data_IF_351108590470
#
_entry.id   IF_351108590470
#
_cell.length_a   1.000
_cell.length_b   1.000
_cell.length_c   1.000
_cell.angle_alpha   90.00
_cell.angle_beta   90.00
_cell.angle_gamma   90.00
#
_symmetry.space_group_name_H-M   'P 1'
#
loop_
_entity.id
_entity.type
_entity.pdbx_description
1 polymer ?
#
# COMPACT_ATOMS: atom_id res chain seq x y z
N UNK A 1 -14.45 -3.31 -12.68
CA UNK A 1 -13.82 -2.58 -11.18
C UNK A 1 -14.41 -1.28 -11.28
N UNK A 2 -14.57 -1.58 -9.93
CA UNK A 2 -14.90 -0.20 -9.32
C UNK A 2 -13.59 0.60 -7.99
N UNK A 3 -13.45 1.42 -8.54
CA UNK A 3 -11.91 1.81 -7.84
C UNK A 3 -12.08 3.11 -6.67
N UNK A 4 -12.84 4.22 -7.19
CA UNK A 4 -13.15 5.42 -6.36
C UNK A 4 -15.04 5.35 -6.81
N UNK A 5 -15.74 6.00 -5.65
CA UNK A 5 -16.96 6.59 -5.13
C UNK A 5 -16.55 7.88 -5.05
N UNK A 6 -17.65 8.87 -5.52
CA UNK A 6 -17.63 10.10 -5.12
C UNK A 6 -19.64 10.05 -5.10
N UNK A 7 -20.55 10.60 -4.04
CA UNK A 7 -21.71 10.86 -3.45
C UNK A 7 -21.89 11.27 -2.21
N UNK A 8 -23.18 10.98 -2.37
CA UNK A 8 -23.81 11.33 -0.81
C UNK A 8 -24.09 10.14 0.07
N UNK A 9 -23.69 10.13 1.56
CA UNK A 9 -24.03 9.55 2.68
C UNK A 9 -25.48 9.24 2.84
N UNK A 10 -26.30 8.31 2.49
CA UNK A 10 -27.73 8.11 2.85
C UNK A 10 -27.97 7.26 3.99
N UNK A 11 -26.87 6.19 4.65
CA UNK A 11 -27.08 5.80 5.22
C UNK A 11 -25.74 5.50 6.26
N UNK A 12 -25.73 5.21 7.62
CA UNK A 12 -24.65 4.85 8.54
C UNK A 12 -24.82 3.90 8.94
N UNK A 13 -23.94 2.82 9.51
CA UNK A 13 -24.07 1.77 10.60
C UNK A 13 -22.39 1.46 11.15
N UNK A 14 -22.52 0.75 12.16
CA UNK A 14 -21.15 0.32 12.37
C UNK A 14 -19.93 -0.26 11.81
N UNK A 15 -20.58 -0.73 10.89
CA UNK A 15 -19.52 -1.57 10.00
C UNK A 15 -19.19 -0.99 8.28
N UNK A 16 -20.30 -0.38 8.05
CA UNK A 16 -20.68 -0.29 6.32
C UNK A 16 -21.77 1.60 6.59
N UNK A 17 -21.64 2.16 5.10
CA UNK A 17 -22.63 3.17 5.03
C UNK A 17 -23.09 2.53 3.52
N UNK A 18 -24.07 3.56 3.15
CA UNK A 18 -24.79 3.39 1.75
C UNK A 18 -23.86 4.81 1.46
N UNK A 19 -23.27 4.86 0.13
CA UNK A 19 -23.17 5.96 -0.77
C UNK A 19 -23.92 6.09 -1.81
N UNK A 20 -24.34 6.88 -1.90
CA UNK A 20 -25.67 6.96 -3.10
C UNK A 20 -24.89 8.08 -4.18
N UNK A 21 -24.91 7.36 -5.39
CA UNK A 21 -24.18 7.87 -6.51
C UNK A 21 -25.28 7.71 -7.88
N UNK A 22 -26.12 9.23 -8.39
CA UNK A 22 -26.63 8.94 -9.67
C UNK A 22 -28.20 8.13 -9.05
N UNK A 23 -28.65 8.11 -8.40
CA UNK A 23 -29.89 7.26 -7.63
C UNK A 23 -29.65 5.91 -7.19
N UNK A 24 -27.89 5.14 -7.66
CA UNK A 24 -27.59 3.92 -6.95
C UNK A 24 -27.06 3.67 -5.53
N UNK A 25 -27.42 3.05 -4.90
CA UNK A 25 -27.20 3.12 -3.54
C UNK A 25 -26.28 2.15 -3.08
N UNK A 26 -24.98 2.58 -3.15
CA UNK A 26 -23.47 1.02 -2.67
C UNK A 26 -23.30 1.17 -1.77
N UNK A 27 -23.16 -0.12 -1.18
CA UNK A 27 -23.06 -0.40 0.19
C UNK A 27 -21.81 -0.65 0.33
N UNK A 28 -20.42 -0.06 1.11
CA UNK A 28 -19.04 -0.06 1.17
C UNK A 28 -18.91 0.14 2.92
N UNK A 29 -18.02 -0.91 3.18
CA UNK A 29 -17.53 -1.46 4.40
C UNK A 29 -16.60 -0.76 4.75
N UNK A 30 -16.02 -0.25 5.60
CA UNK A 30 -14.85 1.05 6.05
C UNK A 30 -14.54 0.57 7.85
N UNK A 31 -13.52 0.80 8.34
CA UNK A 31 -13.05 0.62 9.14
C UNK A 31 -13.77 1.35 10.40
N UNK A 32 -13.58 1.38 11.59
CA UNK A 32 -14.04 1.86 12.04
C UNK A 32 -13.42 3.34 12.83
N UNK A 33 -12.41 3.33 12.52
CA UNK A 33 -11.76 5.09 12.46
C UNK A 33 -12.40 5.88 11.37
N UNK A 34 -12.23 5.22 10.21
CA UNK A 34 -12.79 6.07 8.87
C UNK A 34 -14.26 6.28 9.07
N UNK A 35 -15.00 5.46 9.78
CA UNK A 35 -16.62 5.70 9.84
C UNK A 35 -17.02 6.54 10.45
N UNK A 36 -16.18 7.32 11.72
CA UNK A 36 -15.84 8.13 12.36
C UNK A 36 -15.35 9.98 12.01
N UNK A 37 -14.86 9.69 11.01
CA UNK A 37 -14.21 10.66 10.18
C UNK A 37 -14.99 11.10 9.11
N UNK A 38 -15.98 10.71 8.69
CA UNK A 38 -17.23 10.72 7.83
C UNK A 38 -17.93 11.92 8.11
N UNK A 39 -18.31 12.30 7.22
CA UNK A 39 -19.47 13.36 7.31
C UNK A 39 -20.61 13.25 7.52
N UNK A 40 -21.72 14.32 7.86
CA UNK A 40 -23.02 13.45 8.17
C UNK A 40 -23.77 12.65 7.45
N UNK A 41 -24.81 12.14 7.55
CA UNK A 41 -25.72 11.78 6.45
C UNK A 41 -26.55 12.56 5.57
N UNK A 42 -26.82 12.99 4.57
CA UNK A 42 -26.94 13.78 3.40
C UNK A 42 -25.97 14.36 2.69
N UNK A 43 -24.51 14.35 3.66
CA UNK A 43 -23.38 15.01 3.14
C UNK A 43 -22.48 14.26 2.01
N UNK A 44 -22.03 14.99 0.89
CA UNK A 44 -20.79 14.05 0.32
C UNK A 44 -19.51 13.92 0.77
N UNK A 45 -19.16 12.58 -0.14
CA UNK A 45 -18.04 11.64 0.59
C UNK A 45 -17.66 11.31 -0.82
N UNK A 46 -16.11 11.13 -0.22
CA UNK A 46 -15.45 10.48 -2.12
C UNK A 46 -14.82 9.36 -1.16
N UNK A 47 -14.53 8.09 -1.87
CA UNK A 47 -13.43 7.05 -1.00
C UNK A 47 -13.25 6.22 -1.97
N UNK A 48 -11.74 5.88 -1.92
CA UNK A 48 -10.94 4.78 -2.77
C UNK A 48 -11.61 3.39 -2.64
N UNK A 49 -11.93 2.61 -3.16
CA UNK A 49 -12.87 0.86 -3.26
C UNK A 49 -12.08 0.01 -3.51
N UNK A 50 -11.76 -0.65 -2.61
CA UNK A 50 -11.36 -2.26 -3.15
C UNK A 50 -12.94 -3.00 -3.74
N UNK A 51 -12.54 -3.71 -4.94
CA UNK A 51 -14.18 -3.83 -4.76
C UNK A 51 -13.42 -6.09 -4.73
N UNK A 52 -14.26 -6.56 -4.34
CA UNK A 52 -13.78 -8.02 -3.81
C UNK A 52 -15.24 -8.86 -4.40
N UNK A 53 -14.95 -9.21 -5.73
CA UNK A 53 -15.92 -10.51 -6.16
C UNK A 53 -15.66 -12.02 -5.81
N UNK A 54 -16.87 -12.30 -5.44
CA UNK A 54 -17.01 -13.53 -5.15
C UNK A 54 -18.00 -14.62 -5.61
N UNK A 55 -18.32 -16.01 -5.82
CA UNK A 55 -19.53 -16.35 -6.76
C UNK A 55 -20.85 -15.76 -6.56
N UNK A 56 -20.57 -15.36 -5.03
CA UNK A 56 -22.02 -15.73 -4.28
C UNK A 56 -22.09 -13.90 -3.98
N UNK A 57 -21.34 -13.17 -4.04
CA UNK A 57 -21.20 -11.49 -3.21
C UNK A 57 -20.23 -10.82 -4.17
N UNK A 58 -20.65 -9.36 -4.08
CA UNK A 58 -19.96 -8.45 -4.60
C UNK A 58 -19.84 -7.35 -3.43
N UNK A 59 -18.62 -7.51 -2.22
CA UNK A 59 -18.39 -6.59 -1.59
C UNK A 59 -17.41 -5.50 -1.52
N UNK A 60 -17.88 -4.19 -1.54
CA UNK A 60 -17.13 -2.82 -1.49
C UNK A 60 -16.27 -2.92 -0.54
N UNK A 61 -14.95 -2.74 -0.11
CA UNK A 61 -14.57 -2.07 0.77
C UNK A 61 -13.76 -0.65 0.56
N UNK A 62 -14.07 0.54 1.61
CA UNK A 62 -13.79 1.67 1.45
C UNK A 62 -12.83 2.38 2.44
N UNK A 63 -11.86 3.38 1.86
CA UNK A 63 -10.63 4.21 2.07
C UNK A 63 -10.60 5.43 2.07
N UNK A 64 -10.35 6.20 2.97
CA UNK A 64 -10.37 7.64 2.99
C UNK A 64 -9.41 8.02 2.42
N UNK A 65 -8.49 7.78 2.10
CA UNK A 65 -6.62 8.18 1.41
C UNK A 65 -6.33 6.59 0.38
N UNK A 66 -5.59 7.40 -0.49
CA UNK A 66 -5.15 6.03 -1.28
C UNK A 66 -3.71 5.14 -0.78
N UNK A 67 -3.18 5.64 0.69
CA UNK A 67 -2.45 4.80 0.94
C UNK A 67 -2.83 3.48 1.70
N UNK A 68 -4.23 3.99 2.12
CA UNK A 68 -5.09 3.14 3.18
C UNK A 68 -5.38 2.38 2.36
N UNK A 69 -5.80 2.35 0.65
CA UNK A 69 -6.48 1.64 -0.01
C UNK A 69 -4.72 0.60 -0.53
N UNK A 70 -3.74 0.78 -1.01
CA UNK A 70 -2.72 0.62 -0.95
C UNK A 70 -1.94 -0.21 -0.16
N UNK A 71 -2.34 -0.29 1.05
CA UNK A 71 -1.49 -0.72 2.13
C UNK A 71 -2.47 -2.21 2.27
N UNK A 72 -4.33 -1.72 2.21
CA UNK A 72 -5.17 -3.07 2.49
C UNK A 72 -4.97 -3.77 1.28
N UNK A 73 -4.43 -4.13 0.00
CA UNK A 73 -4.36 -4.76 -1.26
C UNK A 73 -3.05 -5.24 -0.81
N UNK A 74 -1.70 -4.55 -0.42
CA UNK A 74 -0.42 -5.22 0.42
C UNK A 74 -1.18 -6.20 1.67
N UNK A 75 -1.88 -6.18 1.78
CA UNK A 75 -2.62 -6.99 2.83
C UNK A 75 -3.01 -8.57 2.64
N UNK A 76 -3.86 -8.23 1.54
CA UNK A 76 -5.00 -9.04 1.07
C UNK A 76 -4.29 -9.72 0.13
N UNK A 77 -3.01 -9.51 0.27
CA UNK A 77 -2.05 -11.00 -0.24
C UNK A 77 -1.12 -11.74 0.61
N UNK A 78 -1.78 -11.19 1.73
CA UNK A 78 -1.18 -12.41 2.83
C UNK A 78 -1.92 -13.69 3.52
N UNK A 79 -1.17 -14.59 3.37
CA UNK A 79 -2.17 -15.97 3.63
C UNK A 79 -2.80 -15.68 5.11
N UNK A 80 -4.11 -16.26 5.31
CA UNK A 80 -4.64 -16.28 6.48
C UNK A 80 -4.97 -14.70 6.70
N UNK A 81 -4.96 -13.63 6.29
CA UNK A 81 -5.44 -12.28 6.21
C UNK A 81 -6.85 -12.04 5.59
N UNK A 82 -7.93 -12.19 6.01
CA UNK A 82 -9.17 -12.02 5.10
C UNK A 82 -9.27 -10.31 5.19
N UNK A 83 -10.11 -9.98 4.31
CA UNK A 83 -11.22 -8.65 3.98
C UNK A 83 -11.31 -7.44 5.66
N UNK A 84 -11.70 -8.20 6.06
CA UNK A 84 -12.15 -7.74 7.59
C UNK A 84 -10.97 -7.51 8.22
N UNK A 85 -10.33 -8.57 8.55
CA UNK A 85 -8.99 -8.10 9.33
C UNK A 85 -7.67 -6.88 8.52
N UNK A 86 -7.88 -7.32 7.38
CA UNK A 86 -6.89 -6.29 6.96
C UNK A 86 -7.64 -4.63 6.69
N UNK A 87 -9.16 -4.76 6.58
CA UNK A 87 -9.54 -3.64 6.95
C UNK A 87 -9.55 -2.88 8.27
N UNK A 88 -9.33 -3.35 9.17
CA UNK A 88 -8.69 -3.11 10.26
C UNK A 88 -7.50 -2.83 10.38
N UNK A 89 -6.60 -3.66 9.97
CA UNK A 89 -4.88 -3.21 9.52
C UNK A 89 -4.95 -2.19 9.44
N UNK A 90 -5.70 -1.65 7.89
CA UNK A 90 -5.95 -0.59 6.96
C UNK A 90 -5.75 0.91 7.93
N UNK A 91 -6.10 0.33 9.03
CA UNK A 91 -6.86 1.68 10.03
C UNK A 91 -5.48 2.44 10.35
N UNK A 92 -4.55 1.81 10.78
CA UNK A 92 -3.02 2.10 10.95
C UNK A 92 -2.45 3.12 10.09
N UNK A 93 -2.98 3.24 9.29
CA UNK A 93 -2.09 3.86 7.75
C UNK A 93 -1.32 3.14 6.83
N UNK A 94 -0.28 3.79 6.61
CA UNK A 94 0.93 3.18 5.43
C UNK A 94 1.53 2.11 6.35
N UNK A 95 2.46 1.35 4.96
CA UNK A 95 2.92 0.28 5.49
C UNK A 95 4.25 1.18 6.21
N UNK A 96 4.58 2.75 5.78
CA UNK A 96 6.06 3.56 6.45
C UNK A 96 5.62 3.83 7.97
N UNK A 97 4.45 3.99 7.82
CA UNK A 97 4.02 4.32 9.13
C UNK A 97 4.20 3.50 10.53
N UNK A 98 3.92 2.00 10.12
CA UNK A 98 4.23 1.17 10.91
C UNK A 98 5.65 0.33 10.55
N UNK A 99 6.14 0.27 9.89
CA UNK A 99 7.69 -0.04 9.20
C UNK A 99 8.29 -0.09 10.48
N UNK A 100 8.84 0.80 11.51
CA UNK A 100 9.59 0.88 12.42
C UNK A 100 9.04 -0.46 13.44
N UNK A 101 8.38 -0.59 13.84
CA UNK A 101 7.49 -1.59 14.62
C UNK A 101 7.33 -2.90 14.20
N UNK A 102 7.21 -3.05 12.49
CA UNK A 102 7.18 -4.24 11.92
C UNK A 102 8.67 -4.81 11.54
N UNK A 103 9.67 -4.00 11.56
CA UNK A 103 10.93 -4.40 12.02
C UNK A 103 11.71 -4.38 13.47
N UNK A 104 10.98 -3.81 14.53
CA UNK A 104 11.18 -4.85 15.42
C UNK A 104 10.41 -6.05 16.40
N UNK A 105 9.70 -5.91 15.28
CA UNK A 105 8.64 -7.61 15.66
C UNK A 105 8.25 -7.45 16.56
N UNK A 106 7.23 -6.07 16.55
CA UNK A 106 6.31 -5.92 17.79
C UNK A 106 4.84 -6.31 17.26
N UNK A 107 4.52 -7.14 17.95
CA UNK A 107 3.00 -7.97 17.74
C UNK A 107 2.11 -6.87 18.53
N UNK A 108 2.45 -5.87 19.16
CA UNK A 108 1.85 -5.62 19.81
C UNK A 108 0.81 -4.18 18.94
N UNK A 109 1.77 -4.09 18.06
CA UNK A 109 0.54 -2.99 16.92
C UNK A 109 -0.80 -3.82 16.59
N UNK A 110 -0.91 -4.96 16.47
CA UNK A 110 -2.14 -5.73 15.48
C UNK A 110 -3.57 -6.27 17.21
N UNK A 111 -2.50 -5.77 18.06
CA UNK A 111 -3.56 -6.04 19.84
C UNK A 111 -4.91 -5.24 19.84
N UNK A 112 -6.07 -6.19 19.93
CA UNK A 112 -7.57 -5.71 19.85
C UNK A 112 -7.71 -5.57 18.30
N UNK A 113 -7.10 -6.57 17.24
CA UNK A 113 -7.87 -6.32 16.25
C UNK A 113 -8.16 -7.75 15.66
N UNK A 114 -9.63 -7.68 15.64
CA UNK A 114 -10.75 -9.10 15.92
C UNK A 114 -10.03 -9.98 15.09
N UNK A 115 -9.85 -11.44 15.18
CA UNK A 115 -9.59 -12.20 14.28
C UNK A 115 -8.16 -12.24 14.32
N UNK A 116 -7.32 -11.73 14.63
CA UNK A 116 -5.60 -11.46 14.74
C UNK A 116 -5.12 -12.30 15.82
N UNK A 117 -5.04 -13.35 16.36
CA UNK A 117 -3.81 -13.75 17.56
C UNK A 117 -2.30 -14.18 16.92
N UNK A 118 -1.92 -13.90 17.74
CA UNK A 118 0.04 -14.07 18.26
C UNK A 118 0.28 -14.54 16.83
N UNK A 119 0.19 -15.88 16.29
CA UNK A 119 0.43 -16.67 15.56
C UNK A 119 0.34 -15.99 13.92
N UNK A 120 -0.87 -15.29 13.86
CA UNK A 120 -1.45 -14.75 12.45
C UNK A 120 -0.50 -13.45 12.46
N UNK A 121 0.07 -12.38 13.70
CA UNK A 121 0.38 -11.09 14.17
C UNK A 121 2.16 -11.40 13.64
N UNK A 122 2.61 -12.48 14.25
CA UNK A 122 3.65 -12.98 13.57
C UNK A 122 4.11 -13.50 12.31
N UNK A 123 2.69 -14.19 11.36
CA UNK A 123 3.06 -14.26 10.11
C UNK A 123 2.93 -12.86 9.59
N UNK A 124 1.74 -12.05 10.00
CA UNK A 124 1.86 -10.70 9.22
C UNK A 124 2.84 -9.85 9.19
N UNK A 125 4.33 -9.64 10.39
CA UNK A 125 5.16 -9.34 10.70
C UNK A 125 5.98 -9.27 9.61
N UNK A 126 6.33 -11.04 9.16
CA UNK A 126 7.14 -11.53 8.37
C UNK A 126 7.37 -11.41 7.22
N UNK A 127 5.53 -11.66 6.59
CA UNK A 127 5.45 -10.98 5.59
C UNK A 127 5.59 -9.85 5.29
N UNK A 128 5.52 -8.92 5.94
CA UNK A 128 5.56 -7.09 5.72
C UNK A 128 7.00 -6.95 5.99
N UNK A 129 7.70 -7.47 6.33
CA UNK A 129 9.61 -7.87 6.44
C UNK A 129 10.06 -7.98 5.23
N UNK A 130 9.57 -8.85 4.71
CA UNK A 130 9.69 -9.87 3.12
C UNK A 130 9.60 -8.29 2.29
N UNK A 131 8.14 -8.10 2.09
CA UNK A 131 8.26 -6.70 1.55
C UNK A 131 8.90 -5.38 1.43
N UNK A 132 8.95 -4.87 2.81
CA UNK A 132 9.86 -3.99 3.60
C UNK A 132 11.18 -4.46 2.95
N UNK A 133 11.89 -5.35 3.15
CA UNK A 133 13.42 -5.46 2.55
C UNK A 133 13.64 -5.62 1.30
N UNK A 134 12.17 -6.03 0.04
CA UNK A 134 12.42 -6.15 -0.92
C UNK A 134 12.58 -4.49 -1.55
N UNK A 135 11.44 -3.88 -0.98
CA UNK A 135 11.54 -2.09 -1.03
C UNK A 135 12.43 -1.99 -0.54
N UNK A 136 13.41 -1.90 0.17
CA UNK A 136 14.73 -1.36 0.71
C UNK A 136 15.44 -2.07 -0.77
N UNK A 137 15.81 -2.90 -0.92
CA UNK A 137 16.39 -3.87 -1.97
C UNK A 137 16.26 -3.01 -3.25
N UNK A 138 14.90 -2.62 -3.87
CA UNK A 138 14.57 -1.82 -4.97
C UNK A 138 14.75 -0.78 -4.90
N UNK A 139 14.84 0.44 -3.72
CA UNK A 139 15.19 1.36 -3.39
C UNK A 139 16.80 1.53 -4.13
N UNK A 140 17.21 0.64 -2.84
CA UNK A 140 19.09 0.69 -3.13
C UNK A 140 19.56 -0.14 -4.73
N UNK A 141 18.75 -0.94 -5.08
CA UNK A 141 18.95 -1.35 -6.42
C UNK A 141 18.68 -0.50 -7.21
N UNK A 142 17.62 0.46 -7.25
CA UNK A 142 16.97 1.60 -7.61
C UNK A 142 17.99 2.67 -7.85
N UNK A 143 19.26 2.32 -8.08
CA UNK A 143 20.40 3.30 -8.56
C UNK A 143 19.77 4.12 -9.37
N UNK A 144 19.11 5.65 -9.62
CA UNK A 144 18.29 6.17 -10.46
C UNK A 144 19.49 6.41 -11.78
N UNK A 145 21.01 6.50 -11.49
CA UNK A 145 21.73 6.40 -12.45
C UNK A 145 22.00 4.85 -12.71
N UNK A 146 21.74 3.89 -12.52
CA UNK A 146 21.74 2.34 -13.45
C UNK A 146 20.27 2.41 -13.92
N UNK A 147 18.85 2.79 -13.97
CA UNK A 147 17.86 3.08 -14.42
C UNK A 147 17.84 4.38 -15.55
N UNK A 148 18.72 4.87 -15.89
CA UNK A 148 19.06 6.02 -16.50
C UNK A 148 19.83 5.53 -17.68
N UNK A 149 21.04 4.87 -17.17
CA UNK A 149 21.93 4.07 -18.69
C UNK A 149 21.07 2.83 -18.87
N UNK A 150 20.00 2.13 -18.17
CA UNK A 150 19.15 1.11 -19.06
C UNK A 150 18.39 1.65 -19.94
N UNK A 151 17.67 2.57 -19.51
CA UNK A 151 17.06 3.78 -20.08
C UNK A 151 17.68 4.15 -22.03
N UNK A 152 19.52 4.66 -21.61
CA UNK A 152 20.03 4.99 -23.04
C UNK A 152 20.41 3.45 -23.34
N UNK A 153 20.18 2.17 -23.23
CA UNK A 153 20.29 1.33 -24.00
C UNK A 153 21.97 0.23 -23.30
N UNK A 154 21.76 0.64 -22.37
CA UNK A 154 22.67 -0.30 -21.66
C UNK A 154 22.13 -1.74 -20.78
N UNK A 155 22.84 -2.52 -20.97
CA UNK A 155 22.14 -4.12 -20.14
C UNK A 155 22.27 -3.42 -18.45
N UNK A 156 21.63 -4.12 -17.66
CA UNK A 156 21.62 -3.98 -16.27
C UNK A 156 23.26 -4.50 -15.57
N UNK A 157 23.43 -5.56 -16.16
CA UNK A 157 24.63 -5.54 -15.93
C UNK A 157 25.94 -4.64 -16.18
N UNK A 158 25.63 -3.56 -17.58
CA UNK A 158 26.82 -2.43 -17.52
C UNK A 158 26.56 -1.62 -16.88
N UNK A 159 25.16 -1.21 -16.37
CA UNK A 159 24.85 -0.21 -16.06
C UNK A 159 25.50 -0.37 -14.52
N UNK A 160 25.19 -1.45 -13.81
CA UNK A 160 26.03 -2.00 -12.25
C UNK A 160 27.50 -1.50 -12.54
N UNK A 161 28.32 -2.45 -13.22
CA UNK A 161 29.92 -2.38 -13.42
C UNK A 161 30.17 -1.00 -13.57
N UNK A 162 29.37 -0.42 -14.54
CA UNK A 162 29.89 1.23 -14.67
C UNK A 162 29.92 2.17 -13.26
N UNK A 163 28.57 1.72 -12.46
CA UNK A 163 28.24 2.51 -11.72
C UNK A 163 28.88 2.29 -10.26
N UNK A 164 29.72 0.88 -10.30
CA UNK A 164 30.26 -0.30 -9.23
C UNK A 164 31.46 0.59 -8.80
N UNK A 165 32.19 1.68 -9.42
CA UNK A 165 33.31 2.76 -8.49
C UNK A 165 32.81 4.42 -8.43
N UNK A 166 31.67 4.60 -8.57
CA UNK A 166 31.19 5.37 -8.07
C UNK A 166 30.34 5.83 -7.05
N UNK A 167 30.45 6.53 -6.47
CA UNK A 167 29.77 7.02 -4.86
C UNK A 167 28.50 7.16 -4.86
N UNK A 168 27.57 6.47 -4.26
CA UNK A 168 26.26 6.70 -4.03
C UNK A 168 26.24 8.21 -3.56
N UNK A 169 26.95 9.08 -3.18
CA UNK A 169 26.45 9.85 -1.99
C UNK A 169 26.63 11.29 -3.52
N UNK A 170 27.41 10.94 -4.25
CA UNK A 170 26.95 12.01 -5.40
C UNK A 170 25.50 11.61 -6.47
N UNK A 171 24.72 13.17 -6.80
CA UNK A 171 23.68 13.71 -7.70
C UNK A 171 23.97 12.98 -9.05
N UNK A 172 23.03 12.15 -8.90
CA UNK A 172 21.76 11.49 -9.88
C UNK A 172 23.05 11.77 -11.17
N UNK A 173 22.45 12.90 -12.09
CA UNK A 173 22.99 13.26 -12.85
C UNK A 173 24.79 13.19 -13.20
N UNK A 174 25.26 13.46 -12.31
CA UNK A 174 26.73 13.34 -12.38
C UNK A 174 27.17 11.76 -12.24
N UNK A 175 26.32 10.99 -11.90
CA UNK A 175 26.68 9.62 -11.98
C UNK A 175 26.89 8.84 -13.04
N UNK A 176 25.34 9.30 -13.47
CA UNK A 176 25.01 8.78 -14.89
C UNK A 176 26.67 9.25 -15.90
N UNK A 177 26.37 10.42 -15.95
CA UNK A 177 27.86 11.03 -16.58
C UNK A 177 28.91 10.22 -16.53
N UNK A 178 29.54 10.17 -15.09
CA UNK A 178 30.81 9.72 -14.64
C UNK A 178 30.79 7.98 -15.25
N UNK A 179 29.73 7.35 -15.38
CA UNK A 179 29.12 6.01 -15.73
C UNK A 179 29.48 5.98 -17.44
N UNK A 180 28.77 6.84 -17.81
CA UNK A 180 29.00 6.86 -19.33
C UNK A 180 30.61 7.39 -19.64
N UNK A 181 31.18 7.89 -18.81
CA UNK A 181 32.86 8.12 -19.51
C UNK A 181 33.19 6.31 -18.81
N UNK A 182 33.28 5.82 -18.19
CA UNK A 182 33.90 4.46 -17.81
C UNK A 182 33.39 3.60 -18.97
N UNK A 183 32.20 3.64 -19.49
CA UNK A 183 32.02 2.71 -20.51
C UNK A 183 32.48 3.05 -21.96
N UNK A 184 33.16 4.57 -22.21
CA UNK A 184 34.02 4.85 -23.53
C UNK A 184 33.40 5.91 -24.22
N UNK A 185 32.20 6.67 -23.53
CA UNK A 185 31.54 7.21 -24.17
C UNK A 185 31.12 8.86 -23.86
#
# INVERSE_FOLDING_TARGET
MISYLEGKIILKKDKFIIVEVAGIGYKVFLNRQNLLKLPEIGQPVKLFIFQKVKEDALDLYGFLTYDELDFFEVLMGISGVGPKSALDISALGSLDKIKDKILAQDEKIFEGIPGIGAKKAMTIILELTGKINTQIKTKSSADEAENALVQLGFSKQQARDALSSIPSSKPTEERVKLALKNLGK
#
